data_IF_396946048287
#
_entry.id   IF_396946048287
#
_cell.length_a   1.000
_cell.length_b   1.000
_cell.length_c   1.000
_cell.angle_alpha   90.00
_cell.angle_beta   90.00
_cell.angle_gamma   90.00
#
_symmetry.space_group_name_H-M   'P 1'
#
loop_
_entity.id
_entity.type
_entity.pdbx_description
1 polymer ?
#
# COMPACT_ATOMS: atom_id res chain seq x y z
N UNK A 1 -19.33 31.69 -38.33
CA UNK A 1 -19.57 31.88 -36.72
C UNK A 1 -20.55 31.17 -35.78
N UNK A 2 -19.20 29.51 -35.67
CA UNK A 2 -20.20 28.48 -34.95
C UNK A 2 -19.52 28.28 -34.06
N UNK A 3 -18.48 28.81 -33.33
CA UNK A 3 -17.49 28.33 -32.21
C UNK A 3 -17.63 28.68 -30.93
N UNK A 4 -19.05 29.58 -30.30
CA UNK A 4 -19.65 29.72 -29.22
C UNK A 4 -20.53 28.73 -28.45
N UNK A 5 -20.92 27.87 -29.26
CA UNK A 5 -21.55 26.64 -28.58
C UNK A 5 -20.76 25.92 -27.20
N UNK A 6 -19.62 25.47 -27.42
CA UNK A 6 -19.25 24.82 -26.15
C UNK A 6 -18.60 25.56 -24.90
N UNK A 7 -18.99 27.21 -24.92
CA UNK A 7 -18.94 27.83 -24.01
C UNK A 7 -20.15 28.35 -23.05
N UNK A 8 -21.23 27.88 -24.04
CA UNK A 8 -22.98 28.08 -23.42
C UNK A 8 -22.51 26.90 -22.87
N UNK A 9 -22.57 25.73 -23.02
CA UNK A 9 -23.17 24.40 -22.30
C UNK A 9 -22.41 24.27 -21.25
N UNK A 10 -21.00 24.48 -20.79
CA UNK A 10 -20.17 24.40 -19.69
C UNK A 10 -20.51 25.58 -18.55
N UNK A 11 -21.09 26.74 -19.02
CA UNK A 11 -22.14 27.64 -18.21
C UNK A 11 -23.07 27.48 -17.70
N UNK A 12 -24.07 26.78 -18.68
CA UNK A 12 -25.20 25.99 -18.07
C UNK A 12 -25.02 24.70 -17.25
N UNK A 13 -24.07 24.06 -17.50
CA UNK A 13 -23.72 22.51 -16.42
C UNK A 13 -23.50 23.51 -15.82
N UNK A 14 -22.71 24.34 -15.26
CA UNK A 14 -22.04 24.77 -13.77
C UNK A 14 -23.24 25.70 -13.14
N UNK A 15 -24.01 26.32 -13.80
CA UNK A 15 -25.25 26.46 -13.30
C UNK A 15 -26.08 25.81 -12.71
N UNK A 16 -26.67 24.61 -14.02
CA UNK A 16 -26.88 23.65 -13.04
C UNK A 16 -26.35 22.52 -11.85
N UNK A 17 -25.58 22.53 -11.66
CA UNK A 17 -24.11 22.01 -10.92
C UNK A 17 -24.83 22.84 -9.90
N UNK A 18 -24.50 23.99 -9.87
CA UNK A 18 -25.02 25.07 -8.54
C UNK A 18 -26.40 24.81 -7.94
N UNK A 19 -26.90 24.84 -9.07
CA UNK A 19 -28.98 24.58 -8.62
C UNK A 19 -29.13 22.93 -7.98
N UNK A 20 -28.43 22.12 -8.25
CA UNK A 20 -28.35 20.62 -7.54
C UNK A 20 -27.29 20.90 -6.99
N UNK A 21 -26.32 21.93 -6.16
CA UNK A 21 -25.83 21.91 -4.92
C UNK A 21 -25.91 22.81 -4.26
N UNK A 22 -27.67 22.76 -4.28
CA UNK A 22 -27.83 23.72 -2.86
C UNK A 22 -26.65 22.62 -1.83
N UNK A 23 -26.13 23.74 -0.62
CA UNK A 23 -25.17 23.18 0.41
C UNK A 23 -26.02 23.37 1.10
N UNK A 24 -27.07 21.98 1.56
CA UNK A 24 -27.95 21.32 2.31
C UNK A 24 -26.57 21.26 3.85
N UNK A 25 -26.76 21.63 4.48
CA UNK A 25 -25.57 21.05 5.42
C UNK A 25 -25.76 20.06 6.02
N UNK A 26 -25.45 19.02 5.26
CA UNK A 26 -25.79 17.38 5.56
C UNK A 26 -24.63 16.70 6.80
N UNK A 27 -24.48 17.95 7.67
CA UNK A 27 -23.30 17.65 8.53
C UNK A 27 -24.51 17.22 10.01
N UNK A 28 -25.20 17.50 9.94
CA UNK A 28 -26.45 17.35 11.09
C UNK A 28 -27.05 15.80 10.75
N UNK A 29 -27.33 15.45 8.97
CA UNK A 29 -27.83 14.16 8.91
C UNK A 29 -26.38 13.14 9.16
N UNK A 30 -25.44 13.79 8.36
CA UNK A 30 -24.42 12.74 9.21
C UNK A 30 -23.71 12.62 10.97
N UNK A 31 -24.47 12.87 11.43
CA UNK A 31 -24.22 12.89 12.93
C UNK A 31 -24.63 11.62 12.99
N UNK A 32 -23.87 10.22 12.08
CA UNK A 32 -24.51 9.02 12.54
C UNK A 32 -24.33 8.91 13.93
N UNK A 33 -25.43 8.69 14.83
CA UNK A 33 -25.72 7.86 15.97
C UNK A 33 -24.26 6.96 16.22
N UNK A 34 -23.46 7.55 17.10
CA UNK A 34 -21.84 6.30 17.30
C UNK A 34 -23.06 5.67 18.15
N UNK A 35 -23.27 4.15 17.86
CA UNK A 35 -24.03 3.51 18.40
C UNK A 35 -22.67 3.47 19.42
N UNK A 36 -23.34 3.65 21.04
CA UNK A 36 -22.43 3.07 22.33
C UNK A 36 -22.43 1.53 22.14
N UNK A 37 -21.41 1.16 21.23
CA UNK A 37 -21.34 -0.05 21.38
C UNK A 37 -19.83 -0.45 22.37
N UNK A 38 -20.65 -0.76 23.26
CA UNK A 38 -19.72 -0.81 24.49
C UNK A 38 -17.86 -1.13 24.55
N UNK A 39 -16.67 -0.46 24.27
CA UNK A 39 -15.90 -0.82 24.32
C UNK A 39 -15.55 -2.27 24.35
N UNK A 40 -15.74 -2.43 25.50
CA UNK A 40 -15.50 -3.90 26.27
C UNK A 40 -16.58 -5.07 24.87
N UNK A 41 -17.74 -4.81 24.44
CA UNK A 41 -17.89 -5.69 22.98
C UNK A 41 -16.79 -5.66 21.93
N UNK A 42 -16.48 -4.54 21.52
CA UNK A 42 -14.91 -4.27 20.97
C UNK A 42 -13.81 -5.19 21.47
N UNK A 43 -13.51 -5.33 22.54
CA UNK A 43 -12.20 -5.59 23.41
C UNK A 43 -13.44 -7.47 23.97
N UNK A 44 -13.79 -8.02 23.49
CA UNK A 44 -14.55 -9.29 24.23
C UNK A 44 -13.91 -10.14 23.59
N UNK A 45 -13.45 -10.90 24.03
CA UNK A 45 -12.11 -12.27 23.73
C UNK A 45 -13.40 -12.78 22.38
N UNK A 46 -12.95 -13.28 21.07
CA UNK A 46 -13.01 -13.91 20.56
C UNK A 46 -12.93 -15.98 20.62
N UNK A 47 -14.05 -16.06 20.81
CA UNK A 47 -14.25 -17.83 20.84
C UNK A 47 -14.22 -18.42 20.41
N UNK A 48 -13.96 -18.22 19.01
CA UNK A 48 -13.71 -18.97 17.49
C UNK A 48 -13.19 -19.70 17.73
N UNK A 49 -12.65 -21.39 17.39
CA UNK A 49 -11.19 -21.52 17.39
C UNK A 49 -10.70 -21.57 15.97
N UNK A 50 -9.56 -21.45 15.87
CA UNK A 50 -9.27 -21.46 14.11
C UNK A 50 -9.63 -23.05 13.57
N UNK A 51 -9.98 -22.92 11.89
CA UNK A 51 -10.61 -23.76 11.41
C UNK A 51 -9.39 -24.40 10.82
N UNK A 52 -8.98 -25.38 10.56
CA UNK A 52 -8.11 -26.37 9.46
C UNK A 52 -8.25 -25.94 8.66
N UNK A 53 -7.52 -25.39 7.59
CA UNK A 53 -7.39 -25.59 6.13
C UNK A 53 -7.22 -26.62 5.53
N UNK A 54 -8.08 -27.54 4.94
CA UNK A 54 -7.38 -28.88 4.45
C UNK A 54 -6.61 -28.45 3.09
N UNK A 55 -6.34 -28.00 2.85
CA UNK A 55 -6.12 -26.83 1.42
C UNK A 55 -4.19 -26.63 2.06
N UNK A 56 -4.21 -26.25 2.77
CA UNK A 56 -2.94 -26.31 3.84
C UNK A 56 -1.73 -27.48 3.60
N UNK A 57 -0.89 -27.03 2.85
CA UNK A 57 -0.14 -28.68 2.62
C UNK A 57 1.18 -28.07 3.20
N UNK A 58 1.93 -26.84 3.50
CA UNK A 58 2.43 -26.56 3.87
C UNK A 58 3.03 -26.92 5.61
N UNK A 59 3.83 -28.27 5.39
CA UNK A 59 4.64 -28.34 6.58
C UNK A 59 5.94 -27.24 7.03
N UNK A 60 5.59 -26.35 7.78
CA UNK A 60 6.63 -25.78 8.24
C UNK A 60 7.80 -26.53 9.07
N UNK A 61 8.34 -26.88 8.03
CA UNK A 61 9.86 -27.78 8.64
C UNK A 61 10.67 -26.26 9.11
N UNK A 62 11.17 -26.61 10.07
CA UNK A 62 12.44 -25.56 10.62
C UNK A 62 13.23 -25.57 9.14
N UNK A 63 13.07 -23.90 8.18
CA UNK A 63 14.14 -23.85 7.46
C UNK A 63 15.47 -23.71 8.41
N UNK A 64 16.34 -24.91 8.28
CA UNK A 64 17.54 -24.26 8.94
C UNK A 64 18.31 -23.29 8.29
N UNK A 65 18.27 -22.84 8.49
CA UNK A 65 19.51 -21.19 8.36
C UNK A 65 20.31 -21.52 7.16
N UNK A 66 20.69 -22.91 7.09
CA UNK A 66 21.90 -23.45 6.29
C UNK A 66 21.62 -22.85 4.65
N UNK A 67 20.74 -22.64 4.17
CA UNK A 67 20.19 -21.94 3.31
C UNK A 67 20.81 -20.49 2.59
N UNK A 68 21.07 -19.55 3.87
CA UNK A 68 21.33 -18.45 3.65
C UNK A 68 23.09 -18.18 4.20
N UNK A 69 23.37 -19.10 4.84
CA UNK A 69 24.69 -18.92 5.33
C UNK A 69 25.96 -18.89 4.20
N UNK A 70 26.10 -17.57 3.54
CA UNK A 70 27.05 -17.59 2.69
C UNK A 70 28.53 -17.48 3.93
N UNK A 71 29.51 -18.91 3.67
CA UNK A 71 30.74 -19.20 4.58
C UNK A 71 31.67 -17.66 4.47
N UNK A 72 32.09 -17.50 6.09
CA UNK A 72 32.80 -16.52 5.99
C UNK A 72 33.88 -16.35 4.72
N UNK A 73 34.47 -17.65 4.25
CA UNK A 73 35.69 -17.92 2.69
C UNK A 73 35.00 -16.40 1.58
N UNK A 74 33.41 -17.22 0.98
CA UNK A 74 32.46 -16.59 0.54
C UNK A 74 32.10 -15.18 0.28
N UNK A 75 32.12 -15.04 1.41
CA UNK A 75 31.55 -13.63 2.01
C UNK A 75 33.09 -12.36 2.24
N UNK A 76 34.04 -12.95 2.17
CA UNK A 76 35.29 -12.02 1.59
C UNK A 76 35.84 -11.99 0.35
N UNK A 77 35.59 -13.00 0.04
CA UNK A 77 36.34 -13.63 -1.49
C UNK A 77 35.05 -12.44 -2.45
N UNK A 78 34.04 -12.57 -2.12
CA UNK A 78 32.55 -11.89 -2.94
C UNK A 78 33.28 -10.00 -2.24
N UNK A 79 33.77 -9.35 -1.22
CA UNK A 79 34.31 -8.35 -0.71
C UNK A 79 35.34 -8.10 -1.49
N UNK A 80 36.63 -8.89 -2.15
CA UNK A 80 37.32 -8.90 -2.50
C UNK A 80 37.24 -8.41 -3.86
N UNK A 81 36.13 -9.08 -4.81
CA UNK A 81 36.03 -9.22 -5.79
C UNK A 81 35.31 -7.41 -6.10
N UNK A 82 34.49 -7.18 -5.14
CA UNK A 82 33.74 -6.04 -5.31
C UNK A 82 34.89 -4.27 -5.34
N UNK A 83 35.82 -4.62 -4.36
CA UNK A 83 37.14 -3.73 -3.98
C UNK A 83 38.05 -3.63 -5.13
N UNK A 84 38.30 -4.93 -5.77
CA UNK A 84 38.94 -4.99 -7.50
C UNK A 84 38.07 -4.23 -8.20
N UNK A 85 36.61 -4.52 -8.84
CA UNK A 85 35.89 -4.09 -9.33
C UNK A 85 36.39 -2.16 -9.61
N UNK A 86 35.80 -2.05 -8.39
CA UNK A 86 35.68 -0.04 -7.75
C UNK A 86 37.21 0.18 -8.08
N UNK A 87 38.06 -0.29 -8.05
CA UNK A 87 39.44 0.11 -8.26
C UNK A 87 40.02 0.10 -9.38
N UNK A 88 39.34 -0.72 -10.21
CA UNK A 88 39.09 -0.91 -12.18
C UNK A 88 38.51 -0.06 -12.25
N UNK A 89 37.55 0.80 -12.19
CA UNK A 89 36.44 1.75 -12.39
C UNK A 89 37.10 2.66 -12.11
N UNK A 90 37.74 2.93 -10.82
CA UNK A 90 38.12 4.46 -10.62
C UNK A 90 39.65 4.81 -11.38
N UNK A 91 40.18 3.81 -12.13
CA UNK A 91 41.28 3.86 -12.38
C UNK A 91 41.23 4.05 -14.25
N UNK A 92 39.86 3.30 -14.78
CA UNK A 92 39.20 3.88 -16.65
C UNK A 92 39.12 5.46 -16.54
N UNK A 93 39.82 5.91 -17.48
CA UNK A 93 39.77 7.56 -17.38
C UNK A 93 38.14 7.80 -18.21
N UNK A 94 37.38 8.47 -17.34
CA UNK A 94 36.34 8.92 -17.66
C UNK A 94 36.49 9.61 -19.19
N UNK A 95 35.60 8.90 -19.98
CA UNK A 95 35.32 9.53 -21.54
C UNK A 95 34.69 10.99 -21.26
#
# INVERSE_FOLDING_TARGET
MRKAAPFTALAGAALMLAACGSADDASTEASADTVEMPADSALAPVAEVPVADPSATATDAPVTDAATEATTEQSAEAAANVAAEASAAAEAPAE
#
